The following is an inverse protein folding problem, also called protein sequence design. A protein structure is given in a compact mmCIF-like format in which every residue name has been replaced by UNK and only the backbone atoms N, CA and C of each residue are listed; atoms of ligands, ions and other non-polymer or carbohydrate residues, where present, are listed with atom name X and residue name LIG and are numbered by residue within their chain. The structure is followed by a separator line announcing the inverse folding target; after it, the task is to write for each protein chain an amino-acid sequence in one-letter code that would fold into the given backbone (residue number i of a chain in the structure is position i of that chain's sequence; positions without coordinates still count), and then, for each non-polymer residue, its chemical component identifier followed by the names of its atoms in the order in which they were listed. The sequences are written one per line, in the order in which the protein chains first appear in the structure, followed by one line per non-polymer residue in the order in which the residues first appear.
data_IF_211178647893
#
_entry.id   IF_211178647893
#
_cell.length_a   1.000
_cell.length_b   1.000
_cell.length_c   1.000
_cell.angle_alpha   90.00
_cell.angle_beta   90.00
_cell.angle_gamma   90.00
#
_symmetry.space_group_name_H-M   'P 1'
#
loop_
_entity.id
_entity.type
_entity.pdbx_description
1 polymer ?
#
# COMPACT_ATOMS: atom_id res chain seq x y z
N UNK A 1 17.69 29.22 -12.59
CA UNK A 1 17.76 28.15 -13.39
C UNK A 1 17.12 26.94 -12.73
N UNK A 2 16.66 26.69 -11.35
CA UNK A 2 16.05 25.84 -10.63
C UNK A 2 14.39 25.89 -10.09
N UNK A 3 14.12 27.56 -10.78
CA UNK A 3 12.98 27.75 -10.12
C UNK A 3 11.70 27.02 -11.09
N UNK A 4 11.85 26.32 -12.15
CA UNK A 4 11.12 25.65 -13.08
C UNK A 4 10.30 24.54 -12.44
N UNK A 5 11.53 24.11 -11.80
CA UNK A 5 10.82 22.70 -11.51
C UNK A 5 10.19 22.62 -10.09
N UNK A 6 10.21 23.96 -9.17
CA UNK A 6 9.47 24.12 -8.09
C UNK A 6 7.75 25.00 -8.30
N UNK A 7 7.29 25.40 -9.80
CA UNK A 7 6.62 26.12 -10.19
C UNK A 7 5.66 24.90 -10.84
N UNK A 8 5.49 23.40 -11.16
CA UNK A 8 4.84 23.00 -11.75
C UNK A 8 4.11 21.68 -10.72
N UNK A 9 3.97 21.99 -9.56
CA UNK A 9 3.06 20.94 -8.74
C UNK A 9 2.19 22.47 -8.18
N UNK A 10 1.12 22.18 -8.34
CA UNK A 10 -0.12 23.03 -7.88
C UNK A 10 -0.25 22.99 -6.46
N UNK A 11 -0.13 24.36 -5.32
CA UNK A 11 0.14 24.62 -4.06
C UNK A 11 0.97 24.51 -3.20
N UNK A 12 1.12 24.94 -1.84
CA UNK A 12 2.40 25.11 -1.42
C UNK A 12 3.06 23.67 -1.10
N UNK A 13 4.32 23.98 0.02
CA UNK A 13 4.78 22.67 -0.14
C UNK A 13 4.38 22.08 1.27
N UNK A 14 3.60 21.93 1.83
CA UNK A 14 2.85 21.31 2.78
C UNK A 14 1.40 20.74 2.36
N UNK A 15 1.21 21.10 1.10
CA UNK A 15 0.54 20.56 0.44
C UNK A 15 0.39 19.33 -0.25
N UNK A 16 1.78 19.47 -0.82
CA UNK A 16 2.52 18.11 -1.76
C UNK A 16 3.25 17.43 -1.07
N UNK A 17 3.04 17.30 0.24
CA UNK A 17 3.10 16.53 1.66
C UNK A 17 2.22 15.67 1.82
N UNK A 18 1.44 16.49 1.67
CA UNK A 18 -0.21 15.42 2.56
C UNK A 18 -0.78 14.62 1.29
N UNK A 19 -0.76 15.36 0.06
CA UNK A 19 -1.06 14.70 -1.23
C UNK A 19 -0.22 12.96 -1.79
N UNK A 20 1.07 13.56 -0.86
CA UNK A 20 2.21 12.14 -1.32
C UNK A 20 2.14 11.15 -0.08
N UNK A 21 1.52 11.56 1.09
CA UNK A 21 0.65 10.61 2.29
C UNK A 21 -0.40 10.28 1.72
N UNK A 22 -1.41 10.77 1.41
CA UNK A 22 -2.73 10.44 1.29
C UNK A 22 -2.25 9.34 -0.44
N UNK A 23 -1.32 9.62 -0.93
CA UNK A 23 -1.30 8.51 -2.16
C UNK A 23 -0.72 7.26 -1.38
N UNK A 24 0.47 7.53 -0.27
CA UNK A 24 0.85 6.58 0.14
C UNK A 24 -0.32 5.33 0.69
N UNK A 25 -1.28 6.14 1.47
CA UNK A 25 -2.31 5.70 2.47
C UNK A 25 -3.20 5.10 1.44
N UNK A 26 -3.62 5.40 0.25
CA UNK A 26 -4.13 4.74 -0.43
C UNK A 26 -3.80 3.36 -1.01
N UNK A 27 -2.69 3.56 -1.36
CA UNK A 27 -1.56 2.47 -2.05
C UNK A 27 -1.92 1.21 -0.65
N UNK A 28 -1.39 1.44 0.06
CA UNK A 28 -1.55 0.40 1.55
C UNK A 28 -2.99 0.12 1.61
N UNK A 29 -4.05 0.76 1.58
CA UNK A 29 -5.41 0.57 1.50
C UNK A 29 -5.52 -0.70 0.35
N UNK A 30 -5.37 -0.22 -0.80
CA UNK A 30 -5.74 -0.97 -1.77
C UNK A 30 -4.79 -2.39 -1.94
N UNK A 31 -3.65 -2.33 -1.30
CA UNK A 31 -2.37 -3.71 -0.78
C UNK A 31 -3.28 -4.20 -0.18
N UNK A 32 -3.76 -3.83 1.17
CA UNK A 32 -4.27 -4.53 1.81
C UNK A 32 -5.81 -5.13 2.04
N UNK A 33 -6.65 -4.20 1.18
CA UNK A 33 -8.59 -4.56 0.75
C UNK A 33 -8.29 -5.15 -0.52
N UNK A 34 -7.49 -5.45 -1.34
CA UNK A 34 -7.41 -5.75 -2.51
C UNK A 34 -6.15 -7.08 -2.87
N UNK A 35 -5.24 -6.34 -2.88
CA UNK A 35 -4.06 -7.26 -3.63
C UNK A 35 -3.91 -8.69 -1.99
N UNK A 36 -3.85 -8.25 -1.09
CA UNK A 36 -3.78 -9.09 0.03
C UNK A 36 -4.77 -10.11 -0.07
N UNK A 37 -5.90 -10.17 0.02
CA UNK A 37 -7.08 -11.22 -0.78
C UNK A 37 -6.89 -11.61 -1.53
N UNK A 38 -6.76 -11.20 -2.91
CA UNK A 38 -6.21 -12.05 -4.21
C UNK A 38 -5.15 -12.68 -3.90
N UNK A 39 -3.88 -12.29 -3.36
CA UNK A 39 -2.80 -13.01 -3.37
C UNK A 39 -3.22 -14.44 -2.48
N UNK A 40 -3.57 -13.76 -1.14
CA UNK A 40 -4.06 -15.05 -0.49
C UNK A 40 -4.89 -16.18 -0.73
N UNK A 41 -5.70 -16.03 -2.04
CA UNK A 41 -6.25 -17.46 -2.40
C UNK A 41 -5.26 -17.94 -3.19
N UNK A 42 -4.22 -17.48 -4.17
CA UNK A 42 -3.05 -18.12 -4.27
C UNK A 42 -1.82 -18.16 -3.21
N UNK A 43 -1.72 -18.32 -2.49
CA UNK A 43 -0.90 -18.15 -1.78
C UNK A 43 -1.22 -19.14 -0.18
N UNK A 44 -2.72 -19.13 -0.07
CA UNK A 44 -3.28 -19.95 0.95
C UNK A 44 -2.78 -21.57 1.19
N UNK A 45 -2.95 -22.20 0.12
CA UNK A 45 -2.43 -23.99 0.16
C UNK A 45 -1.21 -23.89 0.85
N UNK A 46 -0.36 -23.06 0.40
CA UNK A 46 1.52 -22.88 1.32
C UNK A 46 1.88 -22.78 2.43
N UNK A 47 1.08 -22.15 3.27
CA UNK A 47 0.27 -20.96 4.19
C UNK A 47 -0.34 -22.02 5.54
N UNK A 48 -0.74 -23.18 5.23
CA UNK A 48 -1.75 -23.65 6.33
C UNK A 48 -0.71 -24.16 7.51
N UNK A 49 -0.91 -23.61 8.48
CA UNK A 49 0.14 -24.08 10.00
C UNK A 49 -0.41 -25.41 10.51
N UNK A 50 0.63 -26.36 10.27
CA UNK A 50 0.55 -27.81 11.05
C UNK A 50 0.16 -27.54 12.10
N UNK A 51 0.42 -26.70 12.88
CA UNK A 51 0.50 -26.91 14.31
C UNK A 51 -1.05 -26.69 15.03
N UNK A 52 -2.06 -26.81 13.97
CA UNK A 52 -3.39 -26.97 14.66
C UNK A 52 -4.44 -28.10 14.77
N UNK A 53 -3.65 -28.79 13.85
CA UNK A 53 -4.13 -30.27 12.53
C UNK A 53 -3.45 -31.62 13.92
N UNK A 54 -2.94 -31.55 14.86
CA UNK A 54 -2.09 -33.14 15.58
C UNK A 54 -3.15 -33.24 16.96
N UNK A 55 -4.13 -32.11 17.19
CA UNK A 55 -4.47 -32.25 18.46
C UNK A 55 -5.73 -33.13 18.32
N UNK A 56 -5.97 -33.97 18.17
CA UNK A 56 -7.53 -35.05 18.11
C UNK A 56 -7.45 -35.63 19.85
#
# INVERSE_FOLDING_TARGET
MYAWIFRNLPGPVWFRIIEALILIAAIVLLLMVYVFPWLNQYISPFTDSTIGQSTS
#
